data_IF_756222726419
#
_entry.id   IF_756222726419
#
_cell.length_a   1.000
_cell.length_b   1.000
_cell.length_c   1.000
_cell.angle_alpha   90.00
_cell.angle_beta   90.00
_cell.angle_gamma   90.00
#
_symmetry.space_group_name_H-M   'P 1'
#
loop_
_entity.id
_entity.type
_entity.pdbx_description
1 polymer ?
#
# COMPACT_ATOMS: atom_id res chain seq x y z
N UNK A 1 2.10 -3.84 15.90
CA UNK A 1 1.45 -3.73 16.47
C UNK A 1 1.14 -5.17 17.06
N UNK A 2 0.60 -5.32 18.07
CA UNK A 2 1.06 -6.90 18.47
C UNK A 2 -0.20 -7.11 19.69
N UNK A 3 -0.19 -7.30 20.45
CA UNK A 3 -1.64 -8.31 21.70
C UNK A 3 -2.17 -7.49 22.36
N UNK A 4 -3.18 -7.41 22.49
CA UNK A 4 -4.04 -6.83 23.66
C UNK A 4 -4.37 -5.29 23.07
N UNK A 5 -4.04 -4.97 21.79
CA UNK A 5 -4.39 -3.66 20.98
C UNK A 5 -5.46 -3.33 20.73
N UNK A 6 -6.80 -3.00 21.68
CA UNK A 6 -7.74 -2.19 20.52
C UNK A 6 -8.18 -1.82 19.37
N UNK A 7 -7.44 -0.81 19.59
CA UNK A 7 -7.78 0.00 18.99
C UNK A 7 -6.59 1.20 18.38
N UNK A 8 -6.41 2.14 17.60
CA UNK A 8 -5.84 3.24 17.40
C UNK A 8 -4.47 2.72 17.14
N UNK A 9 -3.85 2.63 16.18
CA UNK A 9 -2.96 2.11 15.71
C UNK A 9 -2.43 2.83 13.72
N UNK A 10 -2.79 4.23 14.13
CA UNK A 10 -2.89 5.45 14.97
C UNK A 10 -4.61 5.71 15.05
N UNK A 11 -4.62 6.47 15.60
CA UNK A 11 -5.88 7.63 15.63
C UNK A 11 -5.48 8.99 15.33
N UNK A 12 -5.87 9.15 14.23
CA UNK A 12 -5.01 10.75 13.18
C UNK A 12 -6.25 11.87 14.46
N UNK A 13 -5.35 13.10 14.00
CA UNK A 13 -6.59 14.66 13.65
C UNK A 13 -5.73 15.44 13.38
N UNK A 14 -6.23 15.63 11.93
CA UNK A 14 -5.46 16.48 11.40
C UNK A 14 -4.30 15.98 10.94
N UNK A 15 -3.65 17.04 9.66
CA UNK A 15 -2.30 16.50 9.50
C UNK A 15 -2.28 15.66 8.14
N UNK A 16 -0.63 15.08 7.87
CA UNK A 16 -0.58 13.99 7.33
C UNK A 16 0.33 13.05 7.68
N UNK A 17 -0.47 11.92 7.93
CA UNK A 17 0.56 10.74 8.58
C UNK A 17 0.47 9.45 7.22
N UNK A 18 1.71 9.17 7.43
CA UNK A 18 2.27 7.84 6.63
C UNK A 18 2.56 6.72 7.21
N UNK A 19 1.74 5.61 6.90
CA UNK A 19 2.29 4.41 7.94
C UNK A 19 2.78 3.21 6.85
N UNK A 20 3.79 3.13 7.00
CA UNK A 20 4.45 2.24 6.50
C UNK A 20 5.51 1.37 6.95
N UNK A 21 5.38 0.12 6.19
CA UNK A 21 5.93 -1.46 6.39
C UNK A 21 5.68 -1.56 7.93
N UNK A 22 4.60 -1.78 8.36
CA UNK A 22 3.93 -1.92 9.34
C UNK A 22 2.98 -3.28 9.76
N UNK A 23 3.43 -4.19 10.76
CA UNK A 23 2.79 -5.01 11.35
C UNK A 23 1.41 -4.82 12.11
N UNK A 24 0.37 -5.32 11.76
CA UNK A 24 -0.85 -5.00 12.53
C UNK A 24 -1.32 -5.88 12.92
N UNK A 25 -1.70 -6.86 14.03
CA UNK A 25 -2.36 -8.38 14.61
C UNK A 25 -3.53 -7.50 15.41
N UNK A 26 -4.68 -8.14 15.67
CA UNK A 26 -5.72 -9.10 16.30
C UNK A 26 -6.14 -7.39 16.82
N UNK A 27 -5.78 -6.50 16.31
CA UNK A 27 -7.47 -5.78 16.59
C UNK A 27 -8.74 -6.16 17.21
N UNK A 28 -9.49 -5.17 17.87
CA UNK A 28 -10.86 -5.57 18.13
C UNK A 28 -12.19 -4.12 17.47
N UNK A 29 -11.32 -3.15 17.62
CA UNK A 29 -12.17 -2.48 16.85
C UNK A 29 -11.59 -1.83 15.82
N UNK A 30 -10.90 -0.98 15.40
CA UNK A 30 -9.92 -0.68 14.23
C UNK A 30 -8.74 -0.89 14.06
N UNK A 31 -7.27 -0.48 13.61
CA UNK A 31 -6.58 -0.69 13.59
C UNK A 31 -5.93 0.95 13.31
N UNK A 32 -6.74 2.18 11.93
CA UNK A 32 -6.16 2.86 11.91
C UNK A 32 -7.80 3.72 11.83
N UNK A 33 -7.58 4.78 12.74
CA UNK A 33 -8.60 5.55 12.94
C UNK A 33 -8.43 7.33 12.49
N UNK A 34 -9.08 7.92 12.63
CA UNK A 34 -9.05 9.63 12.74
C UNK A 34 -10.64 10.28 12.91
N UNK A 35 -10.06 11.42 13.36
CA UNK A 35 -11.17 12.55 13.70
C UNK A 35 -10.84 13.53 12.67
N UNK A 36 -11.92 14.96 11.95
CA UNK A 36 -10.94 15.63 11.33
C UNK A 36 -10.36 16.31 10.33
N UNK A 37 -11.03 15.32 9.51
CA UNK A 37 -9.91 15.61 7.82
C UNK A 37 -8.42 15.34 7.97
N UNK A 38 -7.77 14.06 8.53
CA UNK A 38 -6.08 13.60 8.72
C UNK A 38 -6.37 12.89 6.63
N UNK A 39 -5.12 13.48 6.41
CA UNK A 39 -4.54 12.47 5.51
C UNK A 39 -3.68 11.39 5.81
N UNK A 40 -4.65 9.98 5.44
CA UNK A 40 -3.38 8.82 5.40
C UNK A 40 -3.02 8.54 4.05
N UNK A 41 -1.54 7.88 4.20
CA UNK A 41 -1.07 7.45 3.38
C UNK A 41 -0.46 5.66 3.77
N UNK A 42 -1.32 4.54 3.37
CA UNK A 42 -0.84 3.53 4.12
C UNK A 42 -0.01 2.83 2.91
N UNK A 43 0.99 2.40 3.35
CA UNK A 43 1.90 1.74 2.29
C UNK A 43 2.71 0.41 2.59
N UNK A 44 2.45 -0.42 1.84
CA UNK A 44 3.64 -1.70 2.23
C UNK A 44 3.33 -3.03 3.85
N UNK A 45 2.20 -2.56 4.64
CA UNK A 45 1.61 -2.60 5.58
C UNK A 45 1.21 -4.11 5.42
N UNK A 46 0.92 -5.28 6.69
CA UNK A 46 0.27 -6.25 6.76
C UNK A 46 -1.01 -5.84 7.63
N UNK A 47 -1.72 -6.51 7.22
CA UNK A 47 -3.29 -6.55 8.87
C UNK A 47 -3.78 -7.56 8.31
N UNK A 48 -3.69 -8.28 10.05
CA UNK A 48 -4.31 -9.40 9.89
C UNK A 48 -5.01 -9.39 11.19
N UNK A 49 -6.63 -9.17 10.68
CA UNK A 49 -7.88 -9.30 11.67
C UNK A 49 -7.96 -10.40 12.40
N UNK A 50 -8.63 -10.21 13.50
CA UNK A 50 -9.25 -10.90 14.47
C UNK A 50 -10.41 -12.25 13.82
N UNK A 51 -10.21 -13.05 14.37
CA UNK A 51 -11.81 -14.09 14.03
C UNK A 51 -12.82 -13.52 13.94
N UNK A 52 -13.18 -12.27 14.72
CA UNK A 52 -14.58 -11.42 14.95
C UNK A 52 -15.12 -10.83 13.95
N UNK A 53 -16.04 -11.45 12.95
CA UNK A 53 -16.38 -10.79 11.75
C UNK A 53 -16.51 -9.67 11.77
N UNK A 54 -16.77 -8.43 13.17
CA UNK A 54 -17.32 -7.21 13.05
C UNK A 54 -16.10 -6.89 13.36
N UNK A 55 -14.57 -7.34 13.45
CA UNK A 55 -13.22 -6.65 13.60
C UNK A 55 -12.96 -6.74 12.14
N UNK A 56 -13.57 -6.73 11.00
CA UNK A 56 -12.64 -6.54 9.34
C UNK A 56 -11.84 -5.43 8.90
N UNK A 57 -12.75 -4.84 9.01
CA UNK A 57 -12.57 -3.37 8.77
C UNK A 57 -11.67 -2.86 9.49
N UNK A 58 -9.84 -2.24 8.93
CA UNK A 58 -9.01 -1.70 9.10
C UNK A 58 -9.28 -0.32 9.40
N UNK A 59 -9.91 0.53 9.02
CA UNK A 59 -9.78 1.77 9.34
C UNK A 59 -11.36 2.25 10.00
N UNK A 60 -11.31 3.52 10.97
CA UNK A 60 -12.81 3.83 11.41
C UNK A 60 -12.18 5.46 11.20
N UNK A 61 -13.95 5.85 10.49
CA UNK A 61 -13.48 7.75 10.86
C UNK A 61 -14.75 7.57 11.75
N UNK A 62 -14.20 8.38 12.86
CA UNK A 62 -14.43 8.50 14.61
C UNK A 62 -15.17 9.96 14.59
N UNK A 63 -16.61 9.77 14.98
CA UNK A 63 -17.46 10.91 15.36
C UNK A 63 -18.16 11.85 13.83
N UNK A 64 -17.73 10.79 12.65
CA UNK A 64 -17.91 11.48 11.00
C UNK A 64 -19.16 10.98 10.82
N UNK A 65 -20.01 11.64 10.04
CA UNK A 65 -21.09 10.71 8.89
C UNK A 65 -20.51 10.68 7.93
N UNK A 66 -20.80 9.52 7.04
CA UNK A 66 -19.99 9.24 5.58
C UNK A 66 -20.04 10.24 4.72
N UNK A 67 -21.37 10.98 4.22
CA UNK A 67 -20.95 12.26 3.52
C UNK A 67 -20.30 13.35 4.09
N UNK A 68 -19.50 13.26 5.18
CA UNK A 68 -18.85 14.51 5.72
C UNK A 68 -17.30 13.86 5.34
N UNK A 69 -17.04 12.41 5.59
CA UNK A 69 -15.46 11.82 5.48
C UNK A 69 -15.37 11.14 4.18
N UNK A 70 -16.04 11.25 3.17
CA UNK A 70 -15.97 10.50 2.03
C UNK A 70 -14.90 11.70 1.06
N UNK A 71 -14.53 12.57 1.05
CA UNK A 71 -13.86 13.62 0.72
C UNK A 71 -12.27 13.68 1.59
N UNK A 72 -11.92 12.95 2.67
CA UNK A 72 -11.02 12.59 3.34
C UNK A 72 -9.94 11.85 2.80
N UNK A 73 -8.31 12.05 2.36
CA UNK A 73 -7.92 11.46 1.37
C UNK A 73 -6.71 10.09 2.27
N UNK A 74 -7.77 9.39 2.27
CA UNK A 74 -7.14 7.85 3.17
C UNK A 74 -7.13 6.61 1.98
N UNK A 75 -5.75 6.72 1.57
CA UNK A 75 -5.19 5.18 0.62
C UNK A 75 -4.46 3.98 1.10
N UNK A 76 -4.10 3.06 0.63
CA UNK A 76 -3.38 2.38 0.86
C UNK A 76 -2.77 1.47 -0.54
N UNK A 77 -1.57 1.17 -0.56
CA UNK A 77 -1.24 0.52 -1.73
C UNK A 77 0.35 -0.44 -1.03
N UNK A 78 0.24 -1.50 -2.01
CA UNK A 78 0.84 -2.73 -1.67
C UNK A 78 0.57 -3.58 -0.16
N UNK A 79 -0.10 -3.12 0.61
CA UNK A 79 -0.75 -3.65 2.18
C UNK A 79 -1.48 -4.90 1.57
N UNK A 80 -1.03 -5.79 2.37
CA UNK A 80 -1.25 -7.25 2.27
C UNK A 80 -2.48 -7.54 3.91
N UNK A 81 -3.79 -7.74 3.47
CA UNK A 81 -4.90 -7.92 4.11
C UNK A 81 -4.95 -9.52 4.33
N UNK A 82 -5.31 -10.09 5.45
CA UNK A 82 -4.80 -11.30 6.00
C UNK A 82 -6.35 -11.12 7.04
N UNK A 83 -7.06 -13.00 6.89
CA UNK A 83 -8.07 -13.44 7.30
C UNK A 83 -9.40 -12.31 7.45
N UNK A 84 -9.10 -11.86 5.82
CA UNK A 84 -10.71 -11.26 5.62
C UNK A 84 -10.55 -9.36 6.03
N UNK A 85 -9.28 -9.24 6.48
CA UNK A 85 -9.10 -7.67 6.80
C UNK A 85 -9.59 -6.86 5.60
N UNK A 86 -10.11 -5.61 5.43
CA UNK A 86 -10.21 -4.91 4.01
C UNK A 86 -9.94 -2.92 4.74
N UNK A 87 -9.63 -2.43 4.14
CA UNK A 87 -9.27 -0.76 4.21
C UNK A 87 -10.09 -0.36 3.42
N UNK A 88 -11.08 0.47 3.75
CA UNK A 88 -11.47 1.20 3.09
C UNK A 88 -11.12 2.53 2.33
N UNK A 89 -10.96 2.94 0.95
CA UNK A 89 -9.89 3.99 1.03
C UNK A 89 -11.00 5.19 0.30
N UNK A 90 -11.03 6.51 0.67
CA UNK A 90 -11.57 7.51 0.28
C UNK A 90 -10.66 8.85 -0.39
N UNK A 91 -11.46 10.09 -0.82
CA UNK A 91 -10.81 11.31 -1.47
C UNK A 91 -10.45 10.71 -2.78
N UNK A 92 -9.24 11.85 -3.24
CA UNK A 92 -8.78 11.63 -4.18
C UNK A 92 -7.57 10.86 -4.26
N UNK A 93 -6.88 9.79 -3.59
CA UNK A 93 -6.07 8.92 -4.08
C UNK A 93 -4.88 8.96 -4.38
N UNK A 94 -4.86 9.95 -5.07
CA UNK A 94 -3.40 10.54 -5.59
C UNK A 94 -3.08 12.08 -6.00
N UNK A 95 -2.05 13.05 -4.83
CA UNK A 95 -1.70 14.15 -4.76
C UNK A 95 -0.60 14.61 -4.60
N UNK A 96 -0.09 15.65 -4.95
CA UNK A 96 1.54 16.06 -4.63
C UNK A 96 2.09 15.88 -3.44
N UNK A 97 0.87 16.22 -1.85
CA UNK A 97 1.09 15.28 -0.73
C UNK A 97 2.01 14.69 -0.49
N UNK A 98 1.89 13.85 -1.09
CA UNK A 98 2.50 12.21 -0.65
C UNK A 98 4.35 12.00 -1.07
N UNK A 99 4.45 12.98 -2.09
CA UNK A 99 6.09 13.08 -2.51
C UNK A 99 7.05 14.12 -2.11
N UNK A 100 6.27 14.59 -0.84
CA UNK A 100 7.31 15.87 0.17
C UNK A 100 7.67 14.79 1.02
N UNK A 101 7.87 13.55 1.62
CA UNK A 101 7.81 13.26 3.05
C UNK A 101 8.77 11.61 2.96
N UNK A 102 8.90 11.26 1.47
CA UNK A 102 9.54 10.07 1.72
C UNK A 102 11.56 10.25 1.59
N UNK A 103 12.04 9.48 2.56
CA UNK A 103 13.23 9.56 2.08
C UNK A 103 13.69 8.19 1.85
N UNK A 104 12.89 6.61 1.80
CA UNK A 104 12.75 5.39 1.61
C UNK A 104 11.86 5.17 1.30
N UNK A 105 11.76 4.44 -0.34
CA UNK A 105 10.44 3.93 -0.49
C UNK A 105 9.98 2.74 0.11
N UNK A 106 8.44 2.85 0.47
CA UNK A 106 8.08 1.41 0.90
C UNK A 106 8.30 0.09 0.20
N UNK A 107 8.76 -0.98 1.76
CA UNK A 107 9.25 -1.95 0.63
C UNK A 107 7.84 -3.11 1.19
N UNK A 108 7.78 -4.17 0.00
CA UNK A 108 7.27 -5.10 -0.22
C UNK A 108 6.24 -5.90 1.23
N UNK A 109 5.34 -5.78 1.40
CA UNK A 109 4.38 -6.10 2.56
C UNK A 109 5.14 -7.21 2.66
N UNK A 110 5.78 -8.62 1.58
CA UNK A 110 6.09 -9.52 1.94
C UNK A 110 7.38 -10.09 2.95
N UNK A 111 8.02 -8.96 3.09
CA UNK A 111 9.35 -8.47 3.92
C UNK A 111 8.88 -8.20 5.56
N UNK A 112 8.11 -7.91 5.72
CA UNK A 112 7.35 -7.25 6.92
C UNK A 112 7.73 -8.28 8.25
N UNK A 113 7.86 -9.05 7.97
CA UNK A 113 8.37 -10.49 9.47
C UNK A 113 10.30 -9.71 9.50
N UNK A 114 10.59 -9.58 8.49
CA UNK A 114 12.47 -9.17 8.53
C UNK A 114 12.35 -7.99 9.15
N UNK A 115 11.77 -6.82 8.24
CA UNK A 115 11.51 -5.42 8.53
C UNK A 115 11.06 -4.88 10.16
N UNK A 116 10.26 -6.02 10.49
CA UNK A 116 9.66 -5.66 12.06
C UNK A 116 10.30 -6.97 13.16
N UNK A 117 11.43 -7.60 12.88
CA UNK A 117 11.95 -8.78 13.61
C UNK A 117 12.20 -8.13 14.96
N UNK A 118 12.80 -6.91 14.87
CA UNK A 118 14.09 -5.69 16.07
C UNK A 118 12.77 -5.36 16.91
N UNK A 119 11.75 -5.45 16.41
CA UNK A 119 10.44 -4.19 17.00
C UNK A 119 10.34 -4.92 18.80
N UNK A 120 10.77 -3.40 19.28
CA UNK A 120 10.97 -3.42 20.83
C UNK A 120 11.93 -2.58 21.55
N UNK A 121 12.61 -3.04 22.63
CA UNK A 121 13.95 -2.86 23.31
C UNK A 121 15.38 -3.64 22.48
N UNK A 122 16.06 -3.19 22.50
CA UNK A 122 17.65 -3.54 21.72
C UNK A 122 17.66 -4.74 22.85
N UNK A 123 17.63 -6.07 21.56
CA UNK A 123 18.15 -7.15 22.51
C UNK A 123 17.13 -8.53 22.83
N UNK A 124 16.19 -7.74 22.82
CA UNK A 124 14.97 -8.49 23.06
C UNK A 124 14.28 -9.10 22.26
N UNK A 125 14.01 -10.71 22.15
CA UNK A 125 12.74 -10.78 21.42
C UNK A 125 11.28 -10.11 21.24
N UNK A 126 11.06 -10.27 19.86
CA UNK A 126 9.64 -9.16 19.47
C UNK A 126 8.63 -10.28 20.56
N UNK A 127 7.92 -9.70 21.49
CA UNK A 127 6.99 -10.22 22.25
C UNK A 127 5.34 -10.96 21.74
N UNK A 128 5.61 -11.57 19.97
CA UNK A 128 4.22 -11.45 19.55
C UNK A 128 4.58 -13.13 19.18
N UNK A 129 5.76 -14.00 19.90
CA UNK A 129 5.87 -14.87 19.89
C UNK A 129 4.96 -16.13 21.45
N UNK A 130 4.35 -15.85 21.35
CA UNK A 130 3.53 -17.58 22.09
C UNK A 130 4.15 -18.79 21.61
N UNK A 131 4.80 -19.22 22.39
CA UNK A 131 5.59 -20.18 23.35
C UNK A 131 5.88 -21.98 22.52
N UNK A 132 5.50 -21.78 21.06
CA UNK A 132 5.11 -22.54 20.42
C UNK A 132 6.72 -23.29 19.57
N UNK A 133 7.72 -22.31 19.51
CA UNK A 133 9.16 -22.78 19.75
C UNK A 133 9.90 -23.75 20.46
N UNK A 134 10.06 -25.40 20.78
CA UNK A 134 10.38 -26.02 22.02
C UNK A 134 11.86 -25.58 21.96
N UNK A 135 11.56 -24.60 23.56
CA UNK A 135 12.98 -24.10 24.10
C UNK A 135 13.45 -25.31 24.69
N UNK A 136 14.75 -25.94 24.22
CA UNK A 136 15.49 -26.88 25.03
C UNK A 136 15.93 -26.29 26.37
N UNK A 137 15.06 -26.69 27.63
CA UNK A 137 15.71 -26.41 29.05
C UNK A 137 17.25 -27.22 29.18
N UNK A 138 17.98 -26.34 29.50
CA UNK A 138 19.54 -26.37 29.26
C UNK A 138 20.11 -25.38 30.10
N UNK A 139 19.93 -25.41 31.48
CA UNK A 139 21.58 -24.58 32.48
C UNK A 139 22.47 -25.16 32.12
N UNK A 140 23.63 -24.89 31.63
CA UNK A 140 24.98 -24.62 32.64
C UNK A 140 26.04 -23.83 31.54
N UNK A 141 26.57 -23.27 32.57
CA UNK A 141 28.08 -22.13 32.37
C UNK A 141 28.66 -22.86 31.34
N UNK A 142 29.62 -22.02 30.67
CA UNK A 142 31.07 -22.18 29.60
C UNK A 142 31.25 -21.23 28.36
N UNK A 143 32.46 -20.46 28.56
CA UNK A 143 32.63 -19.61 27.63
C UNK A 143 33.07 -20.41 26.27
N UNK A 144 33.39 -19.60 25.38
CA UNK A 144 33.74 -20.02 23.72
C UNK A 144 33.74 -19.41 22.94
N UNK A 145 34.52 -18.36 23.00
CA UNK A 145 33.99 -17.58 21.26
C UNK A 145 34.04 -18.01 20.15
N UNK A 146 33.69 -17.91 18.70
CA UNK A 146 33.37 -18.04 17.40
C UNK A 146 32.40 -17.63 16.85
N UNK A 147 31.28 -16.93 16.39
CA UNK A 147 32.31 -16.40 14.77
C UNK A 147 30.96 -16.40 14.11
N UNK A 148 30.34 -15.39 13.69
CA UNK A 148 30.05 -14.97 12.20
C UNK A 148 28.72 -16.39 12.12
N UNK A 149 27.55 -15.08 12.15
CA UNK A 149 25.95 -16.04 11.57
C UNK A 149 25.22 -14.34 11.25
N UNK A 150 25.59 -13.59 11.44
CA UNK A 150 24.82 -12.37 11.03
C UNK A 150 25.16 -11.20 9.69
N UNK A 151 26.25 -11.92 9.21
CA UNK A 151 26.56 -10.98 7.92
C UNK A 151 26.25 -11.46 6.42
N UNK A 152 25.47 -12.26 6.12
CA UNK A 152 24.76 -13.07 4.71
C UNK A 152 23.61 -11.76 4.64
N UNK A 153 22.65 -12.10 5.15
CA UNK A 153 21.35 -11.26 5.21
C UNK A 153 21.14 -9.59 4.84
N UNK A 154 21.74 -9.39 5.73
CA UNK A 154 22.08 -7.42 5.82
C UNK A 154 22.90 -6.99 4.77
N UNK A 155 23.87 -7.70 3.93
CA UNK A 155 24.16 -6.96 2.71
C UNK A 155 23.23 -7.50 1.52
N UNK A 156 22.55 -8.72 1.81
CA UNK A 156 21.30 -8.33 0.65
C UNK A 156 20.52 -7.09 0.40
N UNK A 157 19.84 -7.05 1.91
CA UNK A 157 18.91 -5.48 2.34
C UNK A 157 19.57 -4.34 2.22
N UNK A 158 20.88 -4.12 2.13
CA UNK A 158 21.32 -2.57 1.56
C UNK A 158 22.48 -2.34 1.10
N UNK A 159 22.82 -3.83 -0.04
CA UNK A 159 24.04 -3.44 -1.24
C UNK A 159 23.23 -2.90 -2.37
N UNK A 160 23.47 -1.37 -2.58
CA UNK A 160 22.58 -1.05 -4.45
C UNK A 160 23.89 -1.98 -4.86
N UNK A 161 23.39 -2.91 -6.17
CA UNK A 161 24.50 -3.46 -7.28
C UNK A 161 24.10 -4.94 -7.98
N UNK A 162 23.33 -4.64 -8.36
CA UNK A 162 23.03 -5.91 -9.75
C UNK A 162 22.46 -6.86 -10.35
N UNK A 163 21.05 -6.73 -10.57
CA UNK A 163 20.24 -7.61 -10.78
C UNK A 163 20.76 -8.33 -12.13
N UNK A 164 21.42 -9.68 -12.18
CA UNK A 164 21.22 -10.58 -13.44
C UNK A 164 20.11 -10.98 -13.73
N UNK A 165 20.07 -10.36 -15.30
CA UNK A 165 19.15 -10.11 -16.39
C UNK A 165 18.51 -11.89 -16.37
N UNK A 166 16.82 -11.70 -15.84
CA UNK A 166 15.85 -12.30 -16.72
C UNK A 166 15.60 -11.81 -18.16
N UNK A 167 15.46 -12.16 -19.03
CA UNK A 167 15.11 -11.85 -20.19
C UNK A 167 13.47 -11.56 -19.75
N UNK A 168 12.36 -10.37 -19.77
CA UNK A 168 11.54 -10.23 -19.92
C UNK A 168 11.23 -9.51 -21.49
N UNK A 169 10.76 -10.15 -22.52
CA UNK A 169 10.92 -9.41 -23.18
C UNK A 169 9.26 -8.33 -23.64
N UNK A 170 9.30 -7.72 -23.64
CA UNK A 170 8.17 -6.51 -23.75
C UNK A 170 7.21 -7.17 -25.04
N UNK A 171 6.35 -6.46 -24.47
CA UNK A 171 4.74 -6.69 -25.74
C UNK A 171 5.27 -5.64 -26.65
N UNK A 172 4.82 -6.55 -28.02
CA UNK A 172 4.72 -5.36 -29.18
C UNK A 172 3.90 -4.09 -29.33
N UNK A 173 4.90 -3.00 -29.30
CA UNK A 173 3.94 -1.77 -29.30
C UNK A 173 3.64 -0.96 -30.68
N UNK A 174 3.60 -2.74 -31.77
CA UNK A 174 3.25 -2.30 -33.30
C UNK A 174 1.90 -2.07 -33.19
N UNK A 175 1.15 -2.78 -32.53
CA UNK A 175 -0.55 -3.08 -32.38
C UNK A 175 -1.64 -1.52 -31.81
N UNK A 176 -0.97 -0.85 -31.46
CA UNK A 176 -1.44 0.53 -30.31
C UNK A 176 -1.08 1.53 -31.36
N UNK A 177 -0.40 1.66 -32.02
CA UNK A 177 -0.37 2.71 -32.86
C UNK A 177 -1.44 2.61 -34.25
N UNK A 178 -1.83 1.63 -34.50
CA UNK A 178 -2.38 1.23 -35.86
C UNK A 178 -4.15 1.81 -35.27
N UNK A 179 -4.10 1.58 -34.40
CA UNK A 179 -5.81 2.00 -33.93
C UNK A 179 -5.91 3.32 -33.74
N UNK A 180 -5.02 4.06 -33.08
CA UNK A 180 -5.18 5.49 -32.86
C UNK A 180 -5.24 6.33 -34.18
N UNK A 181 -4.85 5.77 -35.61
CA UNK A 181 -4.13 6.42 -36.42
C UNK A 181 -5.52 6.51 -37.44
N UNK A 182 -6.35 4.95 -37.21
CA UNK A 182 -7.44 4.44 -37.79
C UNK A 182 -8.60 5.37 -36.88
N UNK A 183 -8.93 5.58 -35.76
CA UNK A 183 -9.78 6.75 -35.31
C UNK A 183 -9.39 7.83 -35.41
N UNK A 184 -8.51 8.58 -35.94
CA UNK A 184 -7.91 10.23 -36.23
C UNK A 184 -8.63 10.05 -37.93
N UNK A 185 -8.48 8.88 -38.74
CA UNK A 185 -8.96 9.67 -40.01
C UNK A 185 -10.49 8.84 -40.12
N UNK A 186 -11.43 8.13 -39.40
CA UNK A 186 -12.39 8.22 -38.87
C UNK A 186 -12.39 9.49 -38.56
N UNK A 187 -12.08 10.46 -37.72
CA UNK A 187 -13.28 11.53 -37.00
C UNK A 187 -12.94 12.65 -38.12
N UNK A 188 -11.99 12.59 -38.82
CA UNK A 188 -11.71 13.69 -39.75
C UNK A 188 -12.87 13.27 -41.29
N UNK A 189 -13.16 11.88 -41.33
CA UNK A 189 -13.88 11.69 -42.41
C UNK A 189 -15.46 12.35 -41.78
N UNK A 190 -15.41 12.01 -41.18
CA UNK A 190 -17.00 12.07 -39.95
C UNK A 190 -17.10 13.89 -40.10
N UNK A 191 -15.94 14.71 -39.98
CA UNK A 191 -15.66 16.15 -40.04
C UNK A 191 -15.84 16.31 -41.28
N UNK A 192 -15.19 16.05 -42.16
CA UNK A 192 -15.63 16.10 -43.87
C UNK A 192 -16.43 16.04 -44.41
N UNK A 193 -17.22 14.58 -43.86
CA UNK A 193 -18.88 14.67 -44.29
C UNK A 193 -20.05 15.29 -43.87
N UNK A 194 -19.66 16.12 -42.45
CA UNK A 194 -20.30 17.41 -42.32
C UNK A 194 -20.18 18.11 -42.54
N UNK A 195 -19.08 18.68 -43.56
CA UNK A 195 -19.12 20.12 -44.46
C UNK A 195 -19.49 19.66 -45.72
N UNK A 196 -19.66 18.72 -46.13
CA UNK A 196 -20.31 18.01 -47.48
C UNK A 196 -22.11 18.15 -47.57
N UNK A 197 -22.30 18.35 -46.51
CA UNK A 197 -24.14 18.06 -46.25
C UNK A 197 -24.71 19.30 -45.46
N UNK A 198 -23.71 19.96 -45.82
CA UNK A 198 -24.17 21.92 -45.36
C UNK A 198 -24.09 22.97 -46.35
N UNK A 199 -23.87 22.59 -47.62
CA UNK A 199 -23.61 23.13 -48.72
C UNK A 199 -24.63 23.02 -49.71
N UNK A 200 -25.75 22.41 -49.51
CA UNK A 200 -26.71 22.51 -50.92
C UNK A 200 -28.05 22.46 -50.82
N UNK A 201 -28.34 24.39 -49.53
CA UNK A 201 -29.49 24.64 -50.04
C UNK A 201 -29.33 26.13 -50.01
N UNK A 202 -29.56 26.73 -51.23
CA UNK A 202 -29.67 27.93 -52.20
C UNK A 202 -28.64 28.15 -52.66
N UNK A 203 -29.25 29.04 -54.15
CA UNK A 203 -29.20 30.36 -54.57
C UNK A 203 -29.76 29.50 -56.11
N UNK A 204 -30.69 30.05 -56.74
CA UNK A 204 -31.36 30.10 -57.85
C UNK A 204 -32.08 31.28 -58.10
N UNK A 205 -31.65 31.92 -58.75
CA UNK A 205 -32.48 34.01 -59.35
C UNK A 205 -33.47 33.43 -60.95
N UNK A 206 -34.63 33.76 -60.68
CA UNK A 206 -35.34 33.84 -61.51
C UNK A 206 -36.70 33.07 -62.36
#
# INVERSE_FOLDING_TARGET
FGEALVQRMPRCRLGYIHIVNNDFTQWEMYAIGGSAHPTVNSQGNRYTATSNPNAKEVTKRVDTKEGEWGGWNWRTEGDVMVNGAFFVPSGEGLGVKYAKASSVEPKSAGMIDQLTMNAGVLGGPRDDDDGTGSSPSGADAGGGGAGGAYGGYFGMVFGGGRVSGASQRPPPLLLSCLSVVALAILHLCWLGCCHHRLGDVEDGPW
#
